data_IF_635067914422
#
_entry.id   IF_635067914422
#
_cell.length_a   1.000
_cell.length_b   1.000
_cell.length_c   1.000
_cell.angle_alpha   90.00
_cell.angle_beta   90.00
_cell.angle_gamma   90.00
#
_symmetry.space_group_name_H-M   'P 1'
#
loop_
_entity.id
_entity.type
_entity.pdbx_description
1 polymer ?
#
# COMPACT_ATOMS: atom_id res chain seq x y z
N UNK A 1 -43.77 -2.97 29.03
CA UNK A 1 -43.55 -3.65 27.80
C UNK A 1 -43.44 -3.13 26.70
N UNK A 2 -42.05 -3.27 26.38
CA UNK A 2 -41.40 -2.34 25.06
C UNK A 2 -42.32 -2.28 24.33
N UNK A 3 -42.66 -1.07 23.40
CA UNK A 3 -43.13 -0.65 22.27
C UNK A 3 -41.95 -1.00 20.75
N UNK A 4 -42.56 -2.24 19.70
CA UNK A 4 -42.17 -2.89 18.07
C UNK A 4 -41.39 -0.98 17.37
N UNK A 5 -40.57 -1.20 17.11
CA UNK A 5 -40.08 -0.15 16.50
C UNK A 5 -39.61 -1.02 15.00
N UNK A 6 -40.60 -0.55 14.01
CA UNK A 6 -40.60 -0.48 12.81
C UNK A 6 -39.44 -0.03 12.14
N UNK A 7 -38.72 -0.44 11.28
CA UNK A 7 -37.58 -0.49 10.50
C UNK A 7 -38.35 0.65 9.19
N UNK A 8 -38.30 1.83 9.19
CA UNK A 8 -38.21 2.51 7.53
C UNK A 8 -37.05 3.49 7.48
N UNK A 9 -36.44 2.90 6.58
CA UNK A 9 -34.68 3.49 5.92
C UNK A 9 -35.27 4.47 5.25
N UNK A 10 -34.63 5.62 5.28
CA UNK A 10 -34.96 7.12 4.61
C UNK A 10 -34.35 7.37 3.57
N UNK A 11 -35.03 7.21 2.37
CA UNK A 11 -34.90 7.57 0.89
C UNK A 11 -33.48 8.48 0.89
N UNK A 12 -32.59 8.45 0.33
CA UNK A 12 -31.32 9.75 0.04
C UNK A 12 -31.96 10.67 -0.65
N UNK A 13 -31.80 11.81 -0.62
CA UNK A 13 -32.05 13.15 -1.48
C UNK A 13 -31.02 12.97 -2.56
N UNK A 14 -32.18 13.50 -3.28
CA UNK A 14 -30.64 13.58 -4.84
C UNK A 14 -29.74 15.27 -4.69
N UNK A 15 -28.50 14.59 -4.66
CA UNK A 15 -27.73 15.92 -5.23
C UNK A 15 -27.71 16.95 -4.93
N UNK A 16 -26.65 16.61 -3.72
CA UNK A 16 -25.59 18.22 -4.06
C UNK A 16 -24.35 17.80 -3.04
N UNK A 17 -22.86 18.09 -3.62
CA UNK A 17 -22.12 17.49 -3.05
C UNK A 17 -21.48 18.42 -1.56
N UNK A 18 -21.81 17.53 0.01
CA UNK A 18 -21.33 17.66 0.95
C UNK A 18 -20.01 16.94 0.88
N UNK A 19 -19.02 17.30 0.77
CA UNK A 19 -17.72 16.45 1.20
C UNK A 19 -17.99 16.25 2.64
N UNK A 20 -18.09 15.28 3.12
CA UNK A 20 -18.00 14.28 4.54
C UNK A 20 -16.85 14.87 5.36
N UNK A 21 -16.64 15.17 6.72
CA UNK A 21 -15.44 15.25 7.33
C UNK A 21 -14.52 13.72 6.92
N UNK A 22 -14.85 12.87 6.72
CA UNK A 22 -14.68 11.81 6.37
C UNK A 22 -13.63 11.96 4.63
N UNK A 23 -14.09 12.88 3.97
CA UNK A 23 -13.46 12.82 2.47
C UNK A 23 -12.24 13.72 2.69
N UNK A 24 -11.94 14.92 3.86
CA UNK A 24 -11.24 15.72 4.02
C UNK A 24 -10.40 14.88 4.99
N UNK A 25 -10.32 13.74 5.54
CA UNK A 25 -9.32 13.40 6.06
C UNK A 25 -8.87 12.17 5.44
N UNK A 26 -9.28 12.04 3.89
CA UNK A 26 -8.58 11.11 2.44
C UNK A 26 -7.70 11.97 1.40
N UNK A 27 -7.37 13.12 2.56
CA UNK A 27 -6.64 14.11 1.15
C UNK A 27 -5.56 13.95 1.65
N UNK A 28 -4.99 12.84 1.62
CA UNK A 28 -3.05 13.13 1.71
C UNK A 28 -2.63 11.69 1.21
N UNK A 29 -3.02 12.02 -0.11
CA UNK A 29 -1.71 11.60 -0.92
C UNK A 29 -0.94 11.27 -1.40
N UNK A 30 -0.53 10.04 -1.98
CA UNK A 30 0.72 9.81 -1.84
C UNK A 30 1.37 10.43 -3.16
N UNK A 31 2.79 11.06 -2.14
CA UNK A 31 3.43 12.25 -3.00
C UNK A 31 3.90 11.56 -4.46
N UNK A 32 3.97 10.40 -5.05
CA UNK A 32 4.47 9.89 -5.62
C UNK A 32 3.68 9.36 -7.23
N UNK A 33 2.17 9.72 -7.07
CA UNK A 33 0.87 10.35 -8.13
C UNK A 33 1.47 11.25 -9.12
N UNK A 34 2.15 12.34 -9.03
CA UNK A 34 2.19 13.29 -9.74
C UNK A 34 1.63 13.17 -11.37
N UNK A 35 1.20 12.40 -11.53
CA UNK A 35 1.18 12.19 -13.51
C UNK A 35 -0.44 11.63 -13.96
N UNK A 36 -1.28 11.64 -13.07
CA UNK A 36 -2.58 11.16 -13.72
C UNK A 36 -3.89 12.37 -12.58
N UNK A 37 -5.03 12.57 -13.48
CA UNK A 37 -5.72 13.42 -12.66
C UNK A 37 -6.29 13.32 -11.37
N UNK A 38 -6.64 13.92 -10.27
CA UNK A 38 -6.65 13.52 -8.96
C UNK A 38 -7.99 12.75 -9.04
N UNK A 39 -9.07 13.34 -9.69
CA UNK A 39 -10.13 12.61 -9.91
C UNK A 39 -10.10 10.88 -10.02
N UNK A 40 -9.36 10.65 -10.75
CA UNK A 40 -9.40 9.24 -11.24
C UNK A 40 -8.53 8.59 -10.19
N UNK A 41 -7.47 8.87 -9.55
CA UNK A 41 -6.95 8.49 -8.52
C UNK A 41 -7.64 8.05 -7.18
N UNK A 42 -9.22 9.21 -7.21
CA UNK A 42 -9.31 9.12 -5.84
C UNK A 42 -10.37 7.90 -6.57
N UNK A 43 -10.79 7.90 -7.23
CA UNK A 43 -12.09 6.85 -7.48
C UNK A 43 -11.39 5.15 -7.31
N UNK A 44 -10.01 5.15 -7.97
CA UNK A 44 -9.27 3.62 -8.08
C UNK A 44 -9.13 3.80 -6.40
N UNK A 45 -8.69 4.75 -5.40
CA UNK A 45 -8.57 4.48 -3.90
C UNK A 45 -9.80 4.65 -3.39
N UNK A 46 -10.84 5.20 -3.81
CA UNK A 46 -12.52 4.73 -3.36
C UNK A 46 -12.70 2.85 -3.78
N UNK A 47 -12.81 2.66 -4.28
CA UNK A 47 -13.02 1.47 -4.81
C UNK A 47 -12.06 0.21 -4.19
N UNK A 48 -10.88 0.81 -4.11
CA UNK A 48 -9.70 0.08 -3.96
C UNK A 48 -10.05 0.05 -2.06
N UNK A 49 -10.68 0.96 -1.27
CA UNK A 49 -10.57 0.61 -0.04
C UNK A 49 -12.60 0.04 0.18
N UNK A 50 -12.76 -0.23 -1.12
CA UNK A 50 -13.90 -1.50 -0.64
C UNK A 50 -13.58 -2.33 -0.80
N UNK A 51 -12.41 -3.41 -0.65
CA UNK A 51 -12.03 -4.47 -0.83
C UNK A 51 -11.48 -4.85 0.62
N UNK A 52 -11.64 -5.91 1.41
CA UNK A 52 -10.81 -6.30 2.91
C UNK A 52 -9.29 -6.22 2.57
N UNK A 53 -8.67 -5.56 3.13
CA UNK A 53 -7.44 -5.67 3.48
C UNK A 53 -6.58 -7.28 2.68
N UNK A 54 -7.27 -7.97 3.32
CA UNK A 54 -6.35 -9.38 2.21
C UNK A 54 -6.42 -9.13 0.35
N UNK A 55 -7.28 -8.84 0.35
CA UNK A 55 -7.55 -8.93 -1.34
C UNK A 55 -7.23 -7.52 -2.23
N UNK A 56 -6.55 -6.26 -0.71
CA UNK A 56 -6.06 -5.99 -1.46
C UNK A 56 -4.17 -5.48 -1.19
N UNK A 57 -4.05 -6.63 -0.35
CA UNK A 57 -2.79 -7.03 -0.05
C UNK A 57 -2.32 -7.96 -1.73
N UNK A 58 -3.20 -8.55 -1.56
CA UNK A 58 -2.60 -10.11 -2.65
C UNK A 58 -2.66 -9.44 -3.97
N UNK A 59 -3.77 -8.12 -4.64
CA UNK A 59 -3.21 -7.37 -5.54
C UNK A 59 -2.04 -6.49 -6.06
N UNK A 60 -1.90 -6.21 -4.55
CA UNK A 60 -0.62 -5.34 -4.33
C UNK A 60 0.76 -6.14 -4.77
N UNK A 61 0.84 -7.48 -4.32
CA UNK A 61 2.04 -8.44 -3.77
C UNK A 61 1.82 -9.03 -5.95
N UNK A 62 0.67 -8.73 -6.99
CA UNK A 62 0.76 -9.75 -7.93
C UNK A 62 1.31 -8.00 -9.31
N UNK A 63 1.72 -6.91 -8.68
CA UNK A 63 2.43 -6.11 -9.25
C UNK A 63 3.88 -6.79 -9.32
N UNK A 64 4.34 -6.46 -10.77
CA UNK A 64 5.75 -7.35 -11.24
C UNK A 64 6.90 -6.92 -10.21
N UNK A 65 7.22 -5.90 -9.43
CA UNK A 65 8.25 -5.37 -8.99
C UNK A 65 8.05 -5.32 -7.69
N UNK A 66 6.57 -6.31 -7.32
CA UNK A 66 6.47 -7.18 -5.70
C UNK A 66 6.73 -8.55 -5.82
N UNK A 67 7.19 -9.12 -6.79
CA UNK A 67 7.71 -10.75 -6.97
C UNK A 67 9.31 -11.00 -6.95
N UNK A 68 9.91 -9.83 -6.64
CA UNK A 68 11.07 -9.55 -6.28
C UNK A 68 11.67 -9.08 -4.91
N UNK A 69 12.62 -9.26 -3.67
CA UNK A 69 12.98 -8.63 -2.39
C UNK A 69 13.34 -6.95 -3.29
N UNK A 70 12.88 -6.36 -2.32
CA UNK A 70 13.37 -4.83 -2.65
C UNK A 70 14.80 -4.89 -2.66
N UNK A 71 15.31 -5.31 -1.45
CA UNK A 71 16.92 -5.25 -1.36
C UNK A 71 18.04 -6.43 -2.02
N UNK A 72 17.73 -7.62 -2.10
CA UNK A 72 18.25 -8.78 -2.97
C UNK A 72 18.11 -9.62 -4.09
N UNK A 73 16.55 -9.00 -4.16
CA UNK A 73 16.05 -9.35 -6.13
C UNK A 73 15.52 -10.78 -5.78
N UNK A 74 15.45 -11.96 -4.85
CA UNK A 74 15.17 -13.29 -4.62
C UNK A 74 13.48 -12.75 -4.82
N UNK A 75 13.05 -14.37 -5.53
CA UNK A 75 11.80 -14.33 -5.98
C UNK A 75 10.96 -14.36 -4.69
N UNK A 76 9.35 -14.24 -4.80
CA UNK A 76 8.82 -14.57 -3.85
C UNK A 76 9.05 -13.71 -2.29
N UNK A 77 8.79 -12.60 -1.82
CA UNK A 77 9.36 -11.89 -0.87
C UNK A 77 8.12 -12.66 0.27
N UNK A 78 8.87 -12.82 1.39
CA UNK A 78 7.66 -13.60 2.57
C UNK A 78 7.79 -12.02 3.75
N UNK A 79 8.48 -11.00 3.33
CA UNK A 79 8.46 -10.41 4.26
C UNK A 79 7.94 -9.16 4.08
N UNK A 80 7.25 -8.46 4.86
CA UNK A 80 7.22 -6.66 4.26
C UNK A 80 7.95 -5.92 5.25
N UNK A 81 8.36 -4.99 5.21
CA UNK A 81 9.13 -3.85 6.05
C UNK A 81 8.40 -2.85 6.14
N UNK A 82 7.36 -2.59 6.82
CA UNK A 82 6.76 -1.50 7.16
C UNK A 82 7.35 -0.94 8.69
N UNK A 83 6.28 -0.04 9.57
CA UNK A 83 6.50 0.00 10.62
C UNK A 83 6.89 -1.22 11.82
N UNK A 84 6.20 -2.03 11.49
CA UNK A 84 6.38 -3.27 11.96
C UNK A 84 6.80 -4.15 10.97
N UNK A 85 7.68 -5.60 11.20
CA UNK A 85 7.81 -6.28 10.20
C UNK A 85 6.95 -7.69 10.49
N UNK A 86 6.16 -7.42 8.93
CA UNK A 86 4.75 -8.51 9.06
C UNK A 86 5.38 -9.41 8.01
N UNK A 87 4.73 -10.48 8.19
CA UNK A 87 4.82 -11.48 7.36
C UNK A 87 3.83 -11.46 6.37
N UNK A 88 4.24 -11.53 5.00
CA UNK A 88 2.88 -11.75 3.63
C UNK A 88 2.03 -12.65 3.76
N UNK A 89 2.20 -13.78 4.52
CA UNK A 89 1.28 -14.78 4.88
C UNK A 89 0.30 -15.23 6.14
N UNK A 90 1.63 -15.16 7.03
CA UNK A 90 1.60 -15.71 8.51
C UNK A 90 0.76 -15.01 9.26
N UNK A 91 1.06 -13.74 8.93
CA UNK A 91 0.13 -12.79 9.64
C UNK A 91 -0.76 -12.25 9.54
N UNK A 92 -1.58 -11.61 10.48
CA UNK A 92 -2.94 -10.81 9.98
C UNK A 92 -2.46 -9.60 9.77
N UNK A 93 -3.25 -9.11 8.75
CA UNK A 93 -3.04 -7.23 8.24
C UNK A 93 -4.31 -6.76 8.71
N UNK A 94 -3.66 -5.76 8.68
CA UNK A 94 -5.23 -4.56 9.04
C UNK A 94 -4.97 -3.31 8.11
N UNK A 95 -6.06 -2.92 7.68
CA UNK A 95 -6.78 -1.90 6.67
C UNK A 95 -5.59 -0.88 6.50
N UNK A 96 -4.85 -0.53 7.96
CA UNK A 96 -3.94 0.65 7.96
C UNK A 96 -2.55 0.47 7.56
N UNK A 97 -1.97 -1.18 7.92
CA UNK A 97 -0.90 -1.32 7.13
C UNK A 97 -1.34 -1.88 5.85
N UNK A 98 -2.21 -2.29 5.31
CA UNK A 98 -1.91 -2.35 3.62
C UNK A 98 -1.84 -1.13 2.75
N UNK A 99 -2.61 0.28 3.89
CA UNK A 99 -2.97 1.25 3.15
C UNK A 99 -1.30 1.96 3.18
N UNK A 100 -0.96 1.67 4.26
CA UNK A 100 0.83 2.24 4.58
C UNK A 100 1.19 1.38 3.38
N UNK A 101 1.52 0.04 2.76
CA UNK A 101 2.01 -0.15 1.78
C UNK A 101 1.41 0.39 0.73
N UNK A 102 0.61 0.54 0.73
CA UNK A 102 -0.28 1.16 -1.31
C UNK A 102 0.59 2.24 -1.17
N UNK A 103 0.28 2.82 0.05
CA UNK A 103 0.63 4.60 -0.17
C UNK A 103 2.49 4.58 -0.59
N UNK A 104 3.05 3.95 -0.36
CA UNK A 104 4.31 3.69 -0.50
C UNK A 104 4.73 3.26 -1.86
N UNK A 105 3.76 2.86 -2.87
CA UNK A 105 3.65 2.70 -3.83
C UNK A 105 4.87 1.06 -4.44
N UNK A 106 4.86 -0.01 -3.23
CA UNK A 106 5.63 -1.02 -4.03
C UNK A 106 7.36 -0.58 -4.11
N UNK A 107 7.74 -1.97 -4.98
CA UNK A 107 9.06 -2.25 -4.39
C UNK A 107 9.49 -1.32 -5.90
N UNK A 108 8.97 -0.56 -7.01
CA UNK A 108 8.97 -0.27 -8.02
C UNK A 108 9.72 1.03 -7.43
N UNK A 109 8.48 1.61 -6.78
CA UNK A 109 8.98 3.37 -6.29
C UNK A 109 9.04 3.50 -5.52
N UNK A 110 9.54 2.40 -4.38
CA UNK A 110 11.17 2.35 -3.32
C UNK A 110 12.04 2.13 -4.15
N UNK A 111 12.43 1.30 -4.85
CA UNK A 111 13.29 1.56 -5.39
C UNK A 111 14.02 2.48 -6.29
N UNK A 112 13.23 3.39 -7.25
CA UNK A 112 13.58 4.31 -7.91
C UNK A 112 14.04 5.48 -6.49
N UNK A 113 13.48 5.52 -5.95
CA UNK A 113 13.44 6.61 -4.38
C UNK A 113 15.27 6.47 -3.76
N UNK A 114 15.39 5.20 -3.55
CA UNK A 114 16.47 5.06 -2.66
C UNK A 114 17.88 4.53 -3.31
N UNK A 115 17.45 3.86 -4.76
CA UNK A 115 18.40 3.35 -5.31
C UNK A 115 18.69 3.84 -7.33
N UNK A 116 18.02 5.37 -7.12
CA UNK A 116 17.99 6.22 -8.53
C UNK A 116 19.31 6.73 -8.70
N UNK A 117 20.27 6.91 -7.17
CA UNK A 117 21.14 7.31 -7.48
C UNK A 117 22.18 6.49 -6.46
N UNK A 118 22.46 5.13 -6.57
CA UNK A 118 23.50 4.59 -5.80
C UNK A 118 25.15 5.00 -6.15
N UNK A 119 25.39 5.43 -5.21
CA UNK A 119 27.01 5.36 -5.55
C UNK A 119 27.93 4.10 -5.65
N UNK A 120 28.79 4.85 -6.87
CA UNK A 120 29.64 3.80 -7.78
C UNK A 120 30.13 2.00 -6.80
N UNK A 121 30.33 2.60 -5.89
CA UNK A 121 31.25 2.16 -4.81
C UNK A 121 29.88 0.95 -3.79
N UNK A 122 28.86 0.64 -4.03
CA UNK A 122 27.35 0.61 -3.56
C UNK A 122 26.81 0.13 -4.85
N UNK A 123 27.19 -1.76 -4.81
CA UNK A 123 25.97 -2.63 -5.87
C UNK A 123 24.94 -2.89 -4.96
N UNK A 124 23.45 -3.20 -5.23
CA UNK A 124 22.57 -4.07 -4.94
C UNK A 124 22.58 -5.52 -4.87
N UNK A 125 22.90 -6.13 -3.62
CA UNK A 125 22.97 -7.68 -3.63
C UNK A 125 22.26 -8.75 -4.47
N UNK A 126 22.89 -9.56 -4.80
CA UNK A 126 22.20 -10.56 -5.13
C UNK A 126 21.30 -11.42 -4.45
N UNK A 127 20.73 -12.51 -4.77
CA UNK A 127 19.99 -13.00 -4.25
C UNK A 127 21.39 -14.75 -3.56
N UNK A 128 22.20 -14.32 -3.57
CA UNK A 128 23.11 -15.16 -3.16
C UNK A 128 24.36 -14.69 -2.45
N UNK A 129 24.36 -13.51 -2.37
CA UNK A 129 25.23 -12.31 -1.81
C UNK A 129 25.09 -13.02 0.02
N UNK A 130 26.01 -12.27 0.79
CA UNK A 130 26.36 -12.83 1.88
C UNK A 130 25.46 -11.66 2.86
N UNK A 131 25.44 -12.47 4.10
CA UNK A 131 24.40 -11.13 5.12
C UNK A 131 25.54 -9.95 4.88
N UNK A 132 26.58 -10.51 5.42
CA UNK A 132 27.13 -8.61 5.69
C UNK A 132 26.96 -7.84 4.48
N UNK A 133 27.18 -8.24 3.18
CA UNK A 133 26.90 -7.69 1.75
C UNK A 133 25.47 -6.98 1.49
N UNK A 134 24.68 -7.61 2.84
CA UNK A 134 22.97 -7.27 2.46
C UNK A 134 23.03 -6.40 3.50
N UNK A 135 23.46 -6.80 4.67
CA UNK A 135 23.66 -5.51 6.31
C UNK A 135 23.74 -4.21 5.75
N UNK A 136 25.06 -4.00 4.69
CA UNK A 136 25.83 -2.92 4.23
C UNK A 136 25.36 -2.16 2.73
N UNK A 137 24.06 -2.79 2.29
CA UNK A 137 23.33 -2.62 1.57
C UNK A 137 22.28 -1.59 2.24
N UNK A 138 21.63 -2.29 3.41
CA UNK A 138 19.98 -1.93 3.63
C UNK A 138 19.76 -0.87 5.08
N UNK A 139 21.41 -0.34 4.81
CA UNK A 139 21.42 0.39 6.28
C UNK A 139 21.28 2.23 6.13
#
# INVERSE_FOLDING_TARGET
MSTQYETSDPKPPSGSGSSCLYDLLCSDAPTWERSGDAESAWCVRKEWRSFGARARLERMLEESGNRVCADCGSPDPKWVSLKDHVSVKLDKWTDDQVDSLVNLGGNIVVNNKYEAVLPDNLKKPGPDSSIEERSDFIR
#
